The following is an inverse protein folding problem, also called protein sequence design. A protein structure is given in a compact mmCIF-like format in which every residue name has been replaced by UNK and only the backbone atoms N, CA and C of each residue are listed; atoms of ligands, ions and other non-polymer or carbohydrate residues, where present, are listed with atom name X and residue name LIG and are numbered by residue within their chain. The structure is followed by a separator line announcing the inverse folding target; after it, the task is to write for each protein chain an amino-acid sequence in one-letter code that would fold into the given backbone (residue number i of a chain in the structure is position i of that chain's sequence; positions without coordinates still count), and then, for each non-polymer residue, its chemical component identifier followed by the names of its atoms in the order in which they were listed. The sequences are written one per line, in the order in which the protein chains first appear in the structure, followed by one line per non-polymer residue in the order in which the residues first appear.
data_IF_724645013857
#
_entry.id   IF_724645013857
#
_cell.length_a   1.000
_cell.length_b   1.000
_cell.length_c   1.000
_cell.angle_alpha   90.00
_cell.angle_beta   90.00
_cell.angle_gamma   90.00
#
_symmetry.space_group_name_H-M   'P 1'
#
loop_
_entity.id
_entity.type
_entity.pdbx_description
1 polymer ?
#
# COMPACT_ATOMS: atom_id res chain seq x y z
N UNK A 1 5.69 21.18 86.95
CA UNK A 1 6.77 21.46 86.58
C UNK A 1 7.60 20.66 86.02
N UNK A 2 8.66 21.61 84.50
CA UNK A 2 9.71 20.84 83.50
C UNK A 2 9.13 20.94 82.46
N UNK A 3 9.20 21.79 81.58
CA UNK A 3 9.26 21.79 80.32
C UNK A 3 10.95 21.49 79.86
N UNK A 4 11.45 21.12 78.63
CA UNK A 4 12.39 21.08 77.36
C UNK A 4 11.78 19.82 76.51
N UNK A 5 11.40 20.96 75.44
CA UNK A 5 12.00 21.37 74.01
C UNK A 5 13.56 20.55 74.13
N UNK A 6 13.62 19.90 72.49
CA UNK A 6 14.42 20.99 71.19
C UNK A 6 13.65 20.04 69.86
N UNK A 7 13.37 20.52 69.07
CA UNK A 7 13.58 20.48 67.85
C UNK A 7 14.80 20.63 66.51
N UNK A 8 14.78 20.50 65.82
CA UNK A 8 15.27 19.58 64.52
C UNK A 8 16.73 19.97 64.51
N UNK A 9 17.80 19.31 63.51
CA UNK A 9 18.57 20.32 62.22
C UNK A 9 18.01 20.25 61.25
N UNK A 10 18.37 21.65 60.73
CA UNK A 10 17.83 22.07 59.14
C UNK A 10 19.31 21.96 58.55
N UNK A 11 18.98 22.22 57.03
CA UNK A 11 19.81 22.39 56.05
C UNK A 11 21.24 22.52 55.78
N UNK A 12 21.65 22.93 54.61
CA UNK A 12 21.55 22.45 53.07
C UNK A 12 22.40 22.03 51.88
N UNK A 13 22.28 22.34 50.90
CA UNK A 13 23.18 21.94 49.69
C UNK A 13 22.94 20.47 48.44
N UNK A 14 22.86 20.57 47.15
CA UNK A 14 22.63 21.76 46.33
C UNK A 14 22.09 20.98 45.06
N UNK A 15 21.57 22.28 44.25
CA UNK A 15 20.66 21.91 43.75
C UNK A 15 21.40 21.35 42.07
N UNK A 16 20.79 20.43 41.04
CA UNK A 16 20.89 20.60 40.04
C UNK A 16 19.99 19.73 39.15
N UNK A 17 20.12 19.83 38.07
CA UNK A 17 18.86 19.85 37.61
C UNK A 17 18.91 18.44 35.94
N UNK A 18 17.59 17.88 35.98
CA UNK A 18 16.98 17.56 35.03
C UNK A 18 17.13 15.69 35.14
N UNK A 19 16.05 15.04 35.03
CA UNK A 19 15.30 14.10 34.44
C UNK A 19 14.10 14.37 34.20
N UNK A 20 13.67 14.68 33.41
CA UNK A 20 11.74 14.18 33.00
C UNK A 20 12.10 12.75 33.20
N UNK A 21 11.12 12.07 34.09
CA UNK A 21 10.68 10.83 34.27
C UNK A 21 9.32 10.99 34.17
N UNK A 22 8.98 10.76 32.26
CA UNK A 22 7.21 10.40 32.32
C UNK A 22 6.75 9.15 33.57
N UNK A 23 5.35 10.24 33.77
CA UNK A 23 4.43 9.45 35.08
C UNK A 23 4.30 7.95 34.18
N UNK A 24 4.34 7.20 34.65
CA UNK A 24 3.58 5.64 34.41
C UNK A 24 2.30 5.95 35.20
N UNK A 25 1.36 6.13 34.24
CA UNK A 25 0.15 5.60 34.78
C UNK A 25 0.28 4.22 35.19
N UNK A 26 -0.27 3.96 36.40
CA UNK A 26 -0.69 2.59 37.17
C UNK A 26 -1.96 2.46 36.77
N UNK A 27 -2.76 1.91 35.59
CA UNK A 27 -3.80 1.00 35.70
C UNK A 27 -3.37 -0.10 36.34
N UNK A 28 -4.81 -0.47 37.38
CA UNK A 28 -4.86 -1.43 38.16
C UNK A 28 -5.80 -2.60 36.97
N UNK A 29 -5.00 -2.98 35.85
CA UNK A 29 -5.48 -4.07 35.31
C UNK A 29 -4.83 -5.03 35.52
N UNK A 30 -6.00 -6.67 36.15
CA UNK A 30 -5.38 -7.81 36.15
C UNK A 30 -5.07 -8.84 35.06
N UNK A 31 -5.42 -8.33 33.94
CA UNK A 31 -5.19 -8.87 32.43
C UNK A 31 -3.52 -8.65 32.10
N UNK A 32 -2.88 -9.39 31.30
CA UNK A 32 -1.57 -8.75 31.46
C UNK A 32 -2.01 -8.30 29.88
N UNK A 33 -0.91 -7.25 29.75
CA UNK A 33 -0.57 -6.58 28.36
C UNK A 33 -0.58 -7.13 27.54
N UNK A 34 -1.35 -7.30 26.14
CA UNK A 34 -1.17 -8.17 24.74
C UNK A 34 0.07 -8.05 24.72
N UNK A 35 0.26 -8.93 23.86
CA UNK A 35 1.64 -9.24 23.44
C UNK A 35 1.98 -7.96 22.77
N UNK A 36 1.10 -7.54 21.73
CA UNK A 36 1.12 -6.59 20.65
C UNK A 36 1.79 -5.16 21.27
N UNK A 37 1.63 -5.14 22.61
CA UNK A 37 1.43 -3.22 23.99
C UNK A 37 3.04 -4.02 24.01
N UNK A 38 3.53 -5.17 24.54
CA UNK A 38 5.01 -5.27 25.23
C UNK A 38 6.36 -5.32 24.38
N UNK A 39 5.78 -5.31 23.14
CA UNK A 39 6.95 -4.88 22.47
C UNK A 39 6.81 -3.32 21.35
N UNK A 40 6.15 -2.67 22.14
CA UNK A 40 6.40 -1.49 21.89
C UNK A 40 7.06 -0.10 21.99
N UNK A 41 8.15 -1.17 22.73
CA UNK A 41 9.82 -0.47 22.94
C UNK A 41 9.97 -0.08 21.63
N UNK A 42 10.03 1.20 21.41
CA UNK A 42 10.80 1.99 20.18
C UNK A 42 11.63 1.48 19.46
N UNK A 43 10.64 0.55 18.33
CA UNK A 43 11.75 -0.01 17.43
C UNK A 43 11.81 1.15 15.97
N UNK A 44 13.06 1.30 15.81
CA UNK A 44 12.76 1.90 14.51
C UNK A 44 12.58 1.80 13.75
N UNK A 45 12.23 2.33 12.31
CA UNK A 45 11.81 1.46 11.08
C UNK A 45 12.72 0.93 10.39
N UNK A 46 14.01 0.40 10.46
CA UNK A 46 14.82 0.06 9.51
C UNK A 46 14.79 -1.61 10.65
N UNK A 47 14.55 -1.66 12.02
CA UNK A 47 14.40 -2.86 12.60
C UNK A 47 12.85 -3.37 12.08
N UNK A 48 11.90 -2.80 11.92
CA UNK A 48 10.52 -3.07 11.43
C UNK A 48 10.88 -3.79 10.39
N UNK A 49 11.71 -3.32 9.06
CA UNK A 49 12.23 -3.22 7.92
C UNK A 49 12.56 -4.78 7.27
N UNK A 50 13.79 -4.78 8.65
CA UNK A 50 14.84 -5.90 8.96
C UNK A 50 13.98 -6.96 9.29
N UNK A 51 13.13 -7.13 9.81
CA UNK A 51 12.29 -8.17 10.82
C UNK A 51 11.12 -8.61 9.83
N UNK A 52 10.86 -7.70 8.67
CA UNK A 52 9.66 -7.98 7.82
C UNK A 52 10.44 -8.95 6.32
N UNK A 53 12.09 -8.36 6.44
CA UNK A 53 12.96 -8.74 5.51
C UNK A 53 13.24 -9.88 5.42
N UNK A 54 13.95 -10.58 6.77
CA UNK A 54 14.03 -11.94 7.46
C UNK A 54 12.27 -12.99 7.40
N UNK A 55 11.38 -12.06 7.39
CA UNK A 55 10.08 -13.20 7.30
C UNK A 55 9.84 -13.23 5.74
N UNK A 56 10.62 -13.00 4.94
CA UNK A 56 10.10 -12.98 2.75
C UNK A 56 11.03 -13.96 2.78
N UNK A 57 12.33 -14.18 4.05
CA UNK A 57 13.42 -15.70 3.41
C UNK A 57 12.77 -16.51 3.96
N UNK A 58 11.48 -16.67 4.69
CA UNK A 58 10.82 -18.03 5.80
C UNK A 58 9.58 -18.45 4.94
N UNK A 59 9.77 -19.20 4.15
CA UNK A 59 8.86 -19.88 2.92
C UNK A 59 7.82 -20.33 3.76
N UNK A 60 8.18 -21.21 4.65
CA UNK A 60 7.35 -22.25 5.51
C UNK A 60 6.27 -21.42 6.72
N UNK A 61 6.31 -20.31 7.00
CA UNK A 61 5.59 -19.62 7.59
C UNK A 61 4.53 -18.49 7.24
N UNK A 62 4.55 -18.48 5.80
CA UNK A 62 3.88 -18.22 5.27
C UNK A 62 2.40 -18.72 4.74
N UNK A 63 1.36 -17.64 4.98
CA UNK A 63 -0.23 -18.12 4.61
C UNK A 63 0.08 -17.84 3.29
N UNK A 64 0.13 -18.67 2.36
CA UNK A 64 -0.27 -18.84 0.63
C UNK A 64 -1.45 -18.88 0.50
N UNK A 65 -2.56 -20.02 1.38
CA UNK A 65 -3.75 -20.21 0.92
C UNK A 65 -4.78 -18.85 1.22
N UNK A 66 -4.70 -18.28 2.16
CA UNK A 66 -4.94 -16.75 2.35
C UNK A 66 -4.41 -15.77 1.15
N UNK A 67 -3.14 -15.35 1.15
CA UNK A 67 -2.81 -14.34 0.13
C UNK A 67 -3.53 -14.94 -1.41
N UNK A 68 -3.40 -15.85 -1.86
CA UNK A 68 -3.78 -16.79 -3.01
C UNK A 68 -5.56 -16.22 -3.27
N UNK A 69 -6.18 -16.55 -2.10
CA UNK A 69 -7.86 -16.11 -1.73
C UNK A 69 -7.61 -14.34 -2.06
N UNK A 70 -7.16 -13.97 -1.35
CA UNK A 70 -6.88 -12.35 -1.65
C UNK A 70 -6.64 -11.71 -2.92
N UNK A 71 -5.84 -12.36 -3.90
CA UNK A 71 -5.82 -11.65 -5.33
C UNK A 71 -6.80 -12.37 -6.02
N UNK A 72 -7.44 -13.29 -5.73
CA UNK A 72 -8.66 -13.84 -6.73
C UNK A 72 -9.60 -12.71 -6.24
N UNK A 73 -9.88 -12.53 -4.92
CA UNK A 73 -10.62 -11.75 -4.57
C UNK A 73 -10.96 -10.21 -4.90
N UNK A 74 -9.24 -9.72 -5.12
CA UNK A 74 -9.16 -8.78 -5.55
C UNK A 74 -9.55 -7.95 -7.44
N UNK A 75 -9.84 -9.48 -8.29
CA UNK A 75 -10.50 -8.94 -9.33
C UNK A 75 -11.91 -9.40 -9.48
N UNK A 76 -12.29 -10.03 -8.21
CA UNK A 76 -13.87 -11.09 -8.64
C UNK A 76 -14.76 -9.78 -7.58
N UNK A 77 -14.01 -9.47 -6.84
CA UNK A 77 -15.03 -9.45 -5.48
C UNK A 77 -13.88 -8.72 -4.12
N UNK A 78 -13.56 -7.50 -4.68
CA UNK A 78 -12.73 -6.94 -3.69
C UNK A 78 -13.18 -6.10 -2.06
N UNK A 79 -14.80 -6.25 -2.31
CA UNK A 79 -14.79 -5.78 -0.97
C UNK A 79 -15.23 -7.16 0.19
N UNK A 80 -15.14 -8.37 -0.39
CA UNK A 80 -14.43 -9.28 0.27
C UNK A 80 -12.68 -9.43 1.51
N UNK A 81 -12.07 -8.95 0.49
CA UNK A 81 -10.68 -8.36 1.17
C UNK A 81 -10.84 -7.55 2.27
N UNK A 82 -11.73 -6.33 1.86
CA UNK A 82 -11.50 -5.83 2.71
C UNK A 82 -12.67 -5.50 4.14
N UNK A 83 -13.47 -6.60 4.01
CA UNK A 83 -14.24 -6.88 4.94
C UNK A 83 -13.21 -8.14 6.03
N UNK A 84 -12.66 -8.74 5.76
CA UNK A 84 -10.91 -9.29 5.98
C UNK A 84 -10.36 -8.18 6.61
N UNK A 85 -9.75 -7.60 6.29
CA UNK A 85 -9.38 -6.40 6.59
C UNK A 85 -9.70 -5.95 8.48
N UNK A 86 -11.37 -5.36 8.04
CA UNK A 86 -11.79 -4.96 8.89
C UNK A 86 -11.74 -6.26 9.98
N UNK A 87 -11.94 -7.31 9.60
CA UNK A 87 -12.08 -8.16 10.98
C UNK A 87 -10.83 -8.46 11.35
N UNK A 88 -9.66 -8.37 10.95
CA UNK A 88 -8.18 -8.44 11.37
C UNK A 88 -8.04 -7.31 12.56
N UNK A 89 -8.99 -5.98 11.94
CA UNK A 89 -7.99 -4.72 13.05
C UNK A 89 -8.92 -5.42 14.42
N UNK A 90 -10.47 -5.43 14.28
CA UNK A 90 -11.09 -6.28 15.51
C UNK A 90 -9.92 -7.15 16.34
N UNK A 91 -9.43 -8.10 15.62
CA UNK A 91 -8.67 -9.26 16.48
C UNK A 91 -7.52 -8.61 16.98
N UNK A 92 -6.54 -8.25 16.21
CA UNK A 92 -5.05 -7.71 16.28
C UNK A 92 -4.93 -6.47 16.63
N UNK A 93 -5.60 -5.41 16.66
CA UNK A 93 -5.34 -3.60 16.43
C UNK A 93 -4.70 -3.37 15.57
N UNK A 94 -4.22 -3.72 14.60
CA UNK A 94 -3.46 -3.31 13.42
C UNK A 94 -3.98 -3.63 12.41
N UNK A 95 -3.66 -2.83 11.43
CA UNK A 95 -3.98 -2.61 9.86
C UNK A 95 -3.39 -3.11 9.11
N UNK A 96 -1.99 -2.88 8.92
CA UNK A 96 -0.78 -3.04 7.91
C UNK A 96 -0.65 -4.26 8.02
N UNK A 97 -0.52 -5.57 7.12
CA UNK A 97 -0.03 -6.81 6.83
C UNK A 97 0.97 -7.22 7.53
N UNK A 98 1.27 -8.33 8.05
CA UNK A 98 2.20 -8.76 8.75
C UNK A 98 2.97 -10.16 8.39
N UNK A 99 2.56 -10.65 7.46
CA UNK A 99 2.73 -11.52 6.80
C UNK A 99 2.85 -11.47 5.30
N UNK A 100 4.10 -11.91 4.88
CA UNK A 100 4.88 -11.55 3.41
C UNK A 100 4.27 -12.29 2.28
N UNK A 101 3.30 -13.14 2.71
CA UNK A 101 2.83 -14.31 1.37
C UNK A 101 2.13 -13.22 0.61
N UNK A 102 1.24 -12.35 -0.04
CA UNK A 102 0.67 -11.28 -0.85
C UNK A 102 1.60 -11.02 -1.49
N UNK A 103 3.01 -10.24 -1.14
CA UNK A 103 3.72 -9.57 -1.81
C UNK A 103 4.78 -10.80 -2.89
N UNK A 104 5.33 -11.90 -1.96
CA UNK A 104 6.07 -13.01 -3.02
C UNK A 104 4.69 -13.28 -3.87
N UNK A 105 3.82 -13.67 -4.01
CA UNK A 105 2.81 -13.74 -5.09
C UNK A 105 2.65 -12.41 -6.04
N UNK A 106 2.72 -11.27 -5.67
CA UNK A 106 2.86 -10.09 -6.23
C UNK A 106 4.10 -10.04 -7.12
N UNK A 107 5.08 -10.49 -6.56
CA UNK A 107 6.54 -10.74 -7.23
C UNK A 107 6.38 -11.65 -8.34
N UNK A 108 5.98 -12.92 -7.64
CA UNK A 108 5.96 -13.99 -8.89
C UNK A 108 5.08 -13.61 -10.01
N UNK A 109 4.23 -12.33 -10.08
CA UNK A 109 3.22 -11.91 -10.97
C UNK A 109 4.26 -11.31 -11.60
N UNK A 110 5.23 -9.73 -11.31
CA UNK A 110 5.55 -8.97 -11.78
C UNK A 110 6.88 -9.88 -12.60
N UNK A 111 6.96 -11.06 -12.34
CA UNK A 111 8.12 -11.57 -12.95
C UNK A 111 7.35 -12.31 -14.21
N UNK A 112 6.35 -12.84 -14.31
CA UNK A 112 5.76 -13.41 -15.44
C UNK A 112 5.03 -12.20 -16.05
N UNK A 113 4.23 -11.28 -15.89
CA UNK A 113 4.06 -10.05 -16.74
C UNK A 113 5.33 -9.74 -17.44
N UNK A 114 6.26 -9.18 -16.74
CA UNK A 114 7.74 -9.09 -17.15
C UNK A 114 8.10 -9.72 -18.73
N UNK A 115 7.81 -11.21 -18.18
CA UNK A 115 8.69 -12.07 -19.32
C UNK A 115 7.43 -12.02 -20.44
N UNK A 116 6.06 -11.44 -20.08
CA UNK A 116 4.82 -11.75 -21.50
C UNK A 116 5.80 -10.67 -22.37
N UNK A 117 5.73 -9.33 -21.76
CA UNK A 117 5.83 -8.13 -22.41
C UNK A 117 7.20 -8.16 -22.82
N UNK A 118 8.54 -9.48 -22.04
CA UNK A 118 9.75 -9.37 -23.09
C UNK A 118 9.56 -10.34 -24.38
N UNK A 119 8.34 -11.35 -24.41
CA UNK A 119 7.95 -12.21 -25.13
C UNK A 119 6.88 -11.58 -26.52
N UNK A 120 6.30 -11.05 -26.40
CA UNK A 120 5.34 -10.26 -27.20
C UNK A 120 6.27 -8.90 -28.07
N UNK A 121 6.75 -8.35 -27.50
CA UNK A 121 7.79 -6.98 -27.97
C UNK A 121 8.94 -7.90 -28.52
N UNK A 122 9.70 -9.25 -28.31
CA UNK A 122 10.91 -9.71 -29.18
C UNK A 122 12.25 -9.11 -28.13
N UNK A 123 12.18 -8.37 -26.97
CA UNK A 123 13.18 -8.47 -26.15
C UNK A 123 14.22 -8.84 -25.94
N UNK A 124 15.55 -8.62 -25.85
CA UNK A 124 16.95 -9.49 -25.42
C UNK A 124 16.97 -9.78 -24.36
N UNK A 125 17.85 -10.72 -23.55
CA UNK A 125 17.83 -10.88 -22.02
C UNK A 125 18.11 -9.56 -21.29
N UNK A 126 19.52 -8.92 -21.59
CA UNK A 126 19.49 -7.64 -20.85
C UNK A 126 18.20 -6.53 -20.97
N UNK A 127 17.30 -6.83 -21.81
CA UNK A 127 16.40 -5.46 -21.99
C UNK A 127 15.48 -5.95 -21.22
N UNK A 128 15.03 -7.57 -21.10
CA UNK A 128 14.26 -8.25 -20.03
C UNK A 128 14.61 -8.05 -18.43
N UNK A 129 15.83 -7.85 -18.28
CA UNK A 129 16.52 -7.61 -16.78
C UNK A 129 16.06 -6.60 -16.70
N UNK A 130 16.48 -5.37 -17.43
CA UNK A 130 16.06 -3.72 -16.90
C UNK A 130 14.58 -3.34 -17.04
N UNK A 131 13.83 -3.86 -18.33
CA UNK A 131 12.05 -3.84 -17.90
C UNK A 131 11.93 -4.64 -16.28
N UNK A 132 12.15 -5.38 -16.18
CA UNK A 132 11.66 -6.74 -14.58
C UNK A 132 12.43 -5.52 -13.68
N UNK A 133 13.42 -4.43 -13.59
CA UNK A 133 13.86 -3.55 -12.53
C UNK A 133 13.51 -2.93 -12.47
N UNK A 134 12.88 -1.86 -13.77
CA UNK A 134 11.84 -0.35 -14.07
C UNK A 134 10.64 -1.42 -13.44
N UNK A 135 9.89 -1.73 -14.14
CA UNK A 135 8.58 -2.25 -13.49
C UNK A 135 8.65 -2.44 -12.03
N UNK A 136 9.26 -3.26 -11.36
CA UNK A 136 9.30 -3.60 -10.29
C UNK A 136 9.79 -2.47 -8.70
N UNK A 137 10.97 -1.54 -9.51
CA UNK A 137 11.18 -0.84 -8.11
C UNK A 137 10.86 0.38 -8.32
N UNK A 138 10.57 1.03 -10.40
CA UNK A 138 9.81 2.46 -10.41
C UNK A 138 8.60 2.13 -10.36
N UNK A 139 7.51 1.62 -11.24
CA UNK A 139 6.18 1.45 -11.21
C UNK A 139 5.48 0.43 -9.86
N UNK A 140 6.00 -0.09 -9.36
CA UNK A 140 5.72 -0.77 -8.24
C UNK A 140 5.64 -0.15 -7.02
N UNK A 141 7.46 -0.23 -6.60
CA UNK A 141 7.40 -0.02 -5.71
C UNK A 141 7.70 1.79 -5.19
N UNK A 142 8.39 2.43 -6.23
CA UNK A 142 8.63 3.96 -6.43
C UNK A 142 7.30 4.65 -6.50
N UNK A 143 5.96 4.48 -7.61
CA UNK A 143 4.64 5.22 -7.62
C UNK A 143 4.06 4.84 -6.34
N UNK A 144 4.32 3.15 -5.68
CA UNK A 144 4.17 2.84 -4.58
C UNK A 144 4.57 3.85 -3.06
N UNK A 145 5.73 4.21 -3.15
CA UNK A 145 5.84 4.88 -1.94
C UNK A 145 5.34 6.49 -2.37
N UNK A 146 5.54 6.84 -2.74
CA UNK A 146 5.11 8.15 -3.75
C UNK A 146 3.18 8.36 -3.25
N UNK A 147 2.29 7.33 -3.65
CA UNK A 147 1.04 7.06 -3.70
C UNK A 147 0.89 6.91 -1.64
N UNK A 148 1.02 6.27 -1.62
CA UNK A 148 1.07 5.69 -0.03
C UNK A 148 1.82 6.81 0.91
N UNK A 149 2.72 7.82 0.45
CA UNK A 149 2.54 8.77 1.29
C UNK A 149 2.06 10.29 1.10
N UNK A 150 1.40 10.20 0.14
CA UNK A 150 0.35 11.43 -0.32
C UNK A 150 -1.12 10.80 0.42
N UNK A 151 -1.30 9.81 0.07
CA UNK A 151 -2.72 9.40 0.57
C UNK A 151 -2.71 9.40 2.55
N UNK A 152 -1.60 8.61 2.85
CA UNK A 152 -1.06 8.79 4.30
C UNK A 152 -1.33 10.07 5.03
N UNK A 153 -1.01 11.00 4.25
CA UNK A 153 -1.06 12.67 4.63
C UNK A 153 -2.00 13.29 4.49
N UNK A 154 -2.73 13.01 3.26
CA UNK A 154 -4.20 13.81 2.86
C UNK A 154 -5.39 13.08 3.99
N UNK A 155 -5.01 11.59 4.31
CA UNK A 155 -5.98 10.94 4.88
C UNK A 155 -5.97 11.09 6.28
N UNK A 156 -4.47 11.35 7.18
CA UNK A 156 -4.36 11.89 8.46
C UNK A 156 -4.57 13.44 8.44
N UNK A 157 -4.35 14.28 7.66
CA UNK A 157 -4.99 15.78 7.60
C UNK A 157 -6.27 15.98 7.68
N UNK A 158 -6.99 15.68 6.31
CA UNK A 158 -8.07 15.78 6.48
C UNK A 158 -9.79 14.85 6.59
N UNK A 159 -9.20 13.50 6.00
CA UNK A 159 -10.21 12.60 6.30
C UNK A 159 -10.09 11.85 7.94
N UNK A 160 -9.62 12.12 8.77
CA UNK A 160 -9.50 11.71 10.02
C UNK A 160 -10.90 12.82 10.89
N UNK A 161 -11.44 11.76 11.37
CA UNK A 161 -12.46 12.76 12.81
C UNK A 161 -11.35 12.26 14.02
N UNK A 162 -11.29 11.05 14.45
CA UNK A 162 -10.90 10.81 15.64
C UNK A 162 -9.39 11.13 15.77
N UNK A 163 -8.93 12.22 16.32
CA UNK A 163 -7.30 11.97 16.52
C UNK A 163 -6.84 10.93 17.38
N UNK A 164 -7.21 10.56 17.89
CA UNK A 164 -6.83 9.18 19.06
C UNK A 164 -5.85 8.35 18.52
N UNK A 165 -6.21 7.86 16.69
CA UNK A 165 -5.24 6.91 16.31
C UNK A 165 -4.83 7.70 15.24
N UNK A 166 -3.74 7.58 14.20
CA UNK A 166 -3.36 7.54 13.05
C UNK A 166 -3.17 6.59 12.68
N UNK A 167 -3.54 6.92 10.82
CA UNK A 167 -3.61 6.08 9.45
C UNK A 167 -1.95 5.45 9.72
N UNK A 168 -1.88 4.52 9.60
CA UNK A 168 -0.62 3.49 9.40
C UNK A 168 0.33 3.94 8.20
N UNK A 169 0.86 4.33 7.88
CA UNK A 169 1.65 4.19 6.65
C UNK A 169 1.82 2.99 6.02
N UNK A 170 2.65 2.37 6.59
CA UNK A 170 2.52 0.93 5.92
C UNK A 170 1.21 -0.11 5.66
N UNK A 171 -0.11 1.01 5.93
CA UNK A 171 -1.51 0.27 5.38
C UNK A 171 -1.79 0.91 4.34
N UNK A 172 -1.40 2.34 4.06
CA UNK A 172 -1.49 3.22 3.11
C UNK A 172 -0.70 2.30 2.19
N UNK A 173 0.51 2.06 1.95
CA UNK A 173 1.02 1.37 1.31
C UNK A 173 0.63 -0.26 0.71
N UNK A 174 0.21 -0.79 2.01
CA UNK A 174 -0.65 -1.95 1.17
C UNK A 174 -1.80 -2.01 0.71
N UNK A 175 -2.68 -0.65 0.76
CA UNK A 175 -3.73 -0.29 0.00
C UNK A 175 -3.25 -0.07 -1.43
N UNK A 176 -1.98 0.55 -1.95
CA UNK A 176 -0.83 0.85 -3.14
C UNK A 176 -1.36 -0.62 -3.71
N UNK A 177 -0.47 -1.54 -2.79
CA UNK A 177 0.03 -3.14 -3.78
C UNK A 177 -1.10 -3.63 -4.03
N UNK A 178 -2.70 -3.42 -3.18
CA UNK A 178 -3.99 -4.46 -3.56
C UNK A 178 -4.50 -3.41 -4.75
N UNK A 179 -4.22 -2.31 -4.68
CA UNK A 179 -5.06 -1.52 -5.81
C UNK A 179 -4.19 -1.54 -6.73
N UNK A 180 -3.07 -2.20 -6.93
CA UNK A 180 -2.23 -2.07 -8.23
C UNK A 180 -2.38 -3.34 -8.94
N UNK A 181 -2.36 -4.41 -8.11
CA UNK A 181 -2.41 -5.89 -8.73
C UNK A 181 -3.77 -6.13 -9.72
N UNK A 182 -4.92 -5.21 -10.17
CA UNK A 182 -5.66 -5.43 -11.47
C UNK A 182 -5.43 -4.91 -12.29
N UNK A 183 -4.59 -3.57 -12.34
CA UNK A 183 -3.80 -2.79 -13.20
C UNK A 183 -2.80 -3.67 -13.67
N UNK A 184 -1.69 -4.70 -12.98
CA UNK A 184 -1.12 -5.69 -13.21
C UNK A 184 -1.17 -6.71 -14.20
N UNK A 185 -2.92 -7.16 -13.94
CA UNK A 185 -3.34 -8.23 -14.73
C UNK A 185 -4.11 -7.51 -15.93
N UNK A 186 -4.88 -6.76 -15.89
CA UNK A 186 -5.33 -6.14 -17.14
C UNK A 186 -4.43 -5.37 -18.01
N UNK A 187 -3.28 -4.89 -17.65
CA UNK A 187 -2.61 -4.21 -18.66
C UNK A 187 -1.13 -4.81 -19.44
N UNK A 188 -0.80 -5.24 -18.06
CA UNK A 188 0.63 -5.97 -17.99
C UNK A 188 0.42 -7.12 -18.73
N UNK A 189 -0.52 -8.31 -18.47
CA UNK A 189 -0.59 -9.58 -19.30
C UNK A 189 -2.07 -9.69 -20.14
N UNK A 190 -3.18 -8.93 -19.84
CA UNK A 190 -4.27 -9.31 -20.44
C UNK A 190 -3.89 -8.39 -21.99
N UNK A 191 -3.66 -6.78 -21.94
CA UNK A 191 -3.58 -6.02 -22.97
C UNK A 191 -2.30 -6.42 -23.51
N UNK A 192 -1.58 -6.59 -23.33
CA UNK A 192 0.11 -6.93 -23.59
C UNK A 192 -0.26 -8.18 -24.77
N UNK A 193 -1.01 -8.76 -25.03
CA UNK A 193 -1.02 -10.05 -25.90
C UNK A 193 -2.25 -9.54 -26.74
N UNK A 194 -3.21 -8.49 -26.72
CA UNK A 194 -3.77 -8.08 -27.45
C UNK A 194 -2.90 -6.82 -28.27
N UNK A 195 -1.75 -6.27 -27.88
CA UNK A 195 -0.96 -5.40 -28.84
C UNK A 195 -1.38 -5.76 -29.80
N UNK A 196 0.12 -6.62 -30.18
CA UNK A 196 0.14 -6.99 -31.83
C UNK A 196 -1.03 -7.12 -32.70
N UNK A 197 -2.30 -7.37 -31.98
CA UNK A 197 -3.37 -8.03 -32.70
C UNK A 197 -4.19 -7.24 -33.06
N UNK A 198 -4.46 -6.35 -31.96
CA UNK A 198 -5.57 -4.98 -32.22
C UNK A 198 -5.53 -3.84 -31.76
N UNK A 199 -3.92 -3.65 -30.85
CA UNK A 199 -3.57 -2.08 -30.40
C UNK A 199 -2.93 -1.22 -31.05
N UNK A 200 -1.70 -1.95 -31.72
CA UNK A 200 -1.00 -1.30 -32.59
C UNK A 200 -1.29 -0.75 -33.76
N UNK A 201 -2.56 -0.18 -34.29
CA UNK A 201 -3.15 0.19 -35.43
C UNK A 201 -3.30 1.27 -34.79
N UNK A 202 -3.69 2.45 -36.14
CA UNK A 202 -3.68 4.01 -36.06
C UNK A 202 -5.36 4.18 -36.21
N UNK A 203 -6.23 3.17 -35.85
CA UNK A 203 -7.42 3.38 -36.02
C UNK A 203 -8.42 3.72 -34.91
N UNK A 204 -10.05 4.41 -34.70
CA UNK A 204 -10.52 4.23 -34.08
C UNK A 204 -10.82 2.52 -33.09
N UNK A 205 -10.77 1.84 -33.46
CA UNK A 205 -11.43 0.66 -32.91
C UNK A 205 -9.82 -0.26 -32.01
N UNK A 206 -8.55 0.37 -32.32
CA UNK A 206 -7.31 -0.07 -31.52
C UNK A 206 -7.65 1.24 -29.96
N UNK A 207 -7.86 2.50 -30.67
CA UNK A 207 -7.59 3.40 -29.67
C UNK A 207 -8.68 3.51 -28.51
N UNK A 208 -10.02 2.69 -29.14
CA UNK A 208 -11.17 2.53 -28.36
C UNK A 208 -11.01 1.04 -27.08
N UNK A 209 -10.39 -0.01 -27.58
CA UNK A 209 -10.13 -1.05 -27.01
C UNK A 209 -8.71 -0.79 -26.16
N UNK A 210 -7.64 -0.02 -26.38
CA UNK A 210 -6.67 0.21 -25.50
C UNK A 210 -6.91 1.09 -24.44
N UNK A 211 -7.85 2.28 -24.79
CA UNK A 211 -8.20 2.88 -23.65
C UNK A 211 -9.26 2.58 -22.79
N UNK A 212 -9.78 1.73 -23.37
CA UNK A 212 -10.69 1.11 -22.47
C UNK A 212 -10.24 0.39 -21.39
N UNK A 213 -9.14 -0.17 -21.58
CA UNK A 213 -8.75 -1.17 -20.79
C UNK A 213 -8.07 -0.13 -19.44
N UNK A 214 -6.91 0.81 -20.38
CA UNK A 214 -6.98 1.69 -19.74
C UNK A 214 -8.04 2.38 -18.55
N UNK A 215 -9.12 2.73 -18.44
CA UNK A 215 -9.99 3.03 -17.98
C UNK A 215 -10.40 2.02 -16.70
N UNK A 216 -10.75 1.12 -17.34
CA UNK A 216 -10.99 -0.20 -16.27
C UNK A 216 -10.10 -0.53 -15.45
N UNK A 217 -8.93 -0.30 -15.97
CA UNK A 217 -7.73 -0.39 -15.10
C UNK A 217 -7.07 0.72 -14.05
N UNK A 218 -7.99 1.80 -14.07
CA UNK A 218 -7.79 3.33 -13.02
C UNK A 218 -8.81 2.67 -12.61
N UNK A 219 -10.19 2.61 -13.17
CA UNK A 219 -11.43 2.42 -12.28
C UNK A 219 -10.88 1.22 -11.52
N UNK A 220 -10.76 0.51 -11.66
CA UNK A 220 -10.18 -0.82 -10.41
C UNK A 220 -9.16 -0.05 -9.29
N UNK A 221 -8.22 0.53 -9.85
CA UNK A 221 -7.28 0.73 -8.62
C UNK A 221 -7.89 2.14 -8.19
N UNK A 222 -8.94 3.06 -8.54
CA UNK A 222 -9.81 3.73 -7.43
C UNK A 222 -10.37 3.46 -6.40
N UNK A 223 -11.33 1.98 -6.96
CA UNK A 223 -12.26 1.53 -6.71
C UNK A 223 -11.73 0.85 -5.50
N UNK A 224 -10.51 -0.05 -5.72
CA UNK A 224 -9.98 -0.63 -4.42
C UNK A 224 -9.30 0.32 -3.66
N UNK A 225 -8.38 1.54 -3.64
CA UNK A 225 -8.25 2.80 -2.84
C UNK A 225 -9.43 3.22 -1.98
N UNK A 226 -10.82 3.34 -2.56
CA UNK A 226 -11.72 3.76 -2.02
C UNK A 226 -12.45 2.65 -0.93
N UNK A 227 -12.20 1.74 -1.27
CA UNK A 227 -12.67 0.22 -0.04
C UNK A 227 -11.44 0.50 0.73
N UNK A 228 -10.21 0.64 0.71
CA UNK A 228 -8.91 0.33 1.75
C UNK A 228 -9.50 1.68 2.63
N UNK A 229 -9.54 2.86 2.07
CA UNK A 229 -9.61 3.73 2.99
C UNK A 229 -10.81 3.84 3.96
N UNK A 230 -11.88 3.29 3.05
CA UNK A 230 -13.69 3.43 4.00
C UNK A 230 -13.58 2.33 4.80
N UNK A 231 -12.70 1.19 4.62
CA UNK A 231 -12.63 0.05 6.05
C UNK A 231 -12.01 0.52 7.35
N UNK A 232 -11.56 1.62 6.69
CA UNK A 232 -10.97 2.15 8.18
C UNK A 232 -12.24 2.91 8.80
N UNK A 233 -12.39 2.63 10.42
CA UNK A 233 -13.36 3.50 10.63
C UNK A 233 -12.85 4.64 11.44
N UNK A 234 -11.66 5.27 11.91
CA UNK A 234 -11.74 6.68 12.07
C UNK A 234 -11.48 7.65 10.75
N UNK A 235 -11.55 7.12 9.55
CA UNK A 235 -11.93 7.80 8.74
C UNK A 235 -13.58 8.43 8.22
N UNK A 236 -13.67 9.59 7.84
CA UNK A 236 -15.10 10.05 7.46
C UNK A 236 -14.76 10.97 6.15
N UNK A 237 -15.76 11.09 4.86
CA UNK A 237 -15.61 11.70 3.97
C UNK A 237 -15.11 10.76 2.68
N UNK A 238 -15.02 9.07 3.42
CA UNK A 238 -13.77 8.76 1.96
C UNK A 238 -14.32 8.54 0.84
N UNK A 239 -15.65 9.19 0.67
CA UNK A 239 -16.43 9.09 -0.56
C UNK A 239 -15.69 10.01 -1.87
N UNK A 240 -15.00 10.88 -0.81
CA UNK A 240 -13.97 12.14 -1.63
C UNK A 240 -13.20 11.23 -2.72
N UNK A 241 -12.77 10.11 -2.29
CA UNK A 241 -11.41 9.43 -3.18
C UNK A 241 -12.72 8.94 -4.78
N UNK A 242 -13.45 8.38 -4.46
CA UNK A 242 -14.54 8.05 -5.86
C UNK A 242 -14.49 8.56 -6.94
N UNK A 243 -14.53 10.39 -6.15
CA UNK A 243 -14.51 11.49 -7.29
C UNK A 243 -13.85 11.97 -8.27
N UNK A 244 -12.35 10.84 -8.12
CA UNK A 244 -11.53 11.06 -9.09
C UNK A 244 -11.76 9.77 -10.33
N UNK A 245 -12.76 9.04 -10.00
CA UNK A 245 -13.38 8.41 -11.35
C UNK A 245 -13.90 9.12 -12.59
N UNK A 246 -15.05 10.04 -12.31
CA UNK A 246 -15.15 10.60 -13.35
C UNK A 246 -14.48 11.21 -13.74
N UNK A 247 -13.41 12.27 -13.24
CA UNK A 247 -12.42 12.48 -13.93
C UNK A 247 -11.47 11.66 -14.91
N UNK A 248 -11.27 10.28 -14.71
CA UNK A 248 -11.03 9.42 -15.14
C UNK A 248 -11.75 8.80 -16.69
N UNK A 249 -13.10 9.17 -16.00
CA UNK A 249 -14.14 9.04 -17.56
C UNK A 249 -14.32 10.36 -18.18
N UNK A 250 -13.37 11.29 -17.88
CA UNK A 250 -13.85 12.59 -18.58
C UNK A 250 -12.37 12.18 -19.47
N UNK A 251 -11.29 11.97 -18.64
CA UNK A 251 -9.49 11.87 -19.58
C UNK A 251 -9.51 11.15 -20.41
N UNK A 252 -10.42 9.77 -20.33
CA UNK A 252 -10.69 8.68 -21.20
C UNK A 252 -11.70 9.61 -22.83
N UNK A 253 -12.84 10.19 -22.83
CA UNK A 253 -13.05 10.72 -23.55
C UNK A 253 -12.18 11.73 -24.72
N UNK A 254 -11.54 12.44 -23.79
CA UNK A 254 -10.94 13.80 -24.28
C UNK A 254 -10.09 13.21 -25.18
N UNK A 255 -9.28 11.85 -24.51
CA UNK A 255 -8.02 10.95 -25.20
C UNK A 255 -8.44 10.15 -26.33
N UNK A 256 -9.80 9.54 -26.53
CA UNK A 256 -10.91 9.16 -27.48
C UNK A 256 -11.11 10.38 -28.81
N UNK A 257 -11.20 11.38 -28.72
CA UNK A 257 -11.39 12.48 -29.32
C UNK A 257 -10.38 12.76 -29.76
N UNK A 258 -9.50 13.23 -28.86
CA UNK A 258 -8.17 13.75 -29.87
C UNK A 258 -7.39 12.72 -30.30
N UNK A 259 -7.81 11.52 -30.88
CA UNK A 259 -7.38 10.64 -31.39
C UNK A 259 -5.60 9.94 -30.61
N UNK A 260 -5.60 9.98 -29.73
CA UNK A 260 -4.73 9.07 -28.55
C UNK A 260 -4.66 8.26 -28.15
N UNK A 261 -3.54 7.65 -28.29
CA UNK A 261 -3.78 5.78 -27.63
C UNK A 261 -2.72 5.64 -26.85
N UNK A 262 -3.35 5.76 -25.47
CA UNK A 262 -2.66 5.43 -24.25
C UNK A 262 -1.36 4.45 -24.65
N UNK A 263 -1.90 3.26 -24.86
CA UNK A 263 -1.24 1.50 -24.70
C UNK A 263 -0.72 1.88 -25.69
N UNK A 264 -0.18 2.58 -26.83
CA UNK A 264 1.03 3.00 -27.58
C UNK A 264 2.14 3.77 -26.93
N UNK A 265 1.57 5.24 -26.32
CA UNK A 265 2.14 5.78 -25.57
C UNK A 265 3.41 5.21 -24.66
N UNK A 266 2.57 4.23 -23.67
CA UNK A 266 3.11 3.70 -22.66
C UNK A 266 4.18 2.26 -23.07
N UNK A 267 3.80 1.16 -24.52
CA UNK A 267 4.67 0.55 -24.67
C UNK A 267 6.04 1.42 -25.74
N UNK A 268 5.68 2.40 -26.31
CA UNK A 268 6.83 3.40 -27.05
C UNK A 268 7.76 3.81 -25.62
N UNK A 269 6.82 4.29 -24.39
CA UNK A 269 8.16 4.86 -23.34
C UNK A 269 8.71 3.71 -22.92
N UNK A 270 8.57 2.29 -22.79
CA UNK A 270 8.65 1.40 -22.11
C UNK A 270 9.92 0.81 -22.95
N UNK A 271 9.78 0.38 -24.40
CA UNK A 271 10.84 0.33 -25.59
C UNK A 271 12.21 1.48 -25.53
N UNK A 272 11.65 2.98 -25.07
CA UNK A 272 12.83 3.44 -25.08
C UNK A 272 13.77 3.39 -24.18
N UNK A 273 13.53 2.68 -23.07
CA UNK A 273 13.86 2.95 -21.74
C UNK A 273 15.01 1.46 -21.41
N UNK A 274 14.16 0.57 -22.54
CA UNK A 274 14.86 -0.52 -22.64
C UNK A 274 15.76 -1.35 -23.26
N UNK A 275 15.48 -0.32 -24.60
CA UNK A 275 16.43 -0.44 -26.04
C UNK A 275 17.49 0.86 -25.36
#
# INVERSE_FOLDING_TARGET
KMKYSTSPPTTPRSLSPNNFSSGFFTSSSSLPIPITYRNQTCMGGASKCYKYLRKLLKFEQMDFEFAMWQIIYLLVSPQKVYRNFKNRKQTKLQFARDDPAFLVLLGCWLLISSLAFALVLKLGFLQFVKFLLYSTFVDCIGVGLCTATLFWFISNKYLRHDSTQDVEWGYAFDIHLNAFFPPLIILDTFQIFLYPAFIDYDVFSARFIGNTLWLVSVGYYIYITFLGYTSVEILHRTAGILWTLPIAVLIYIVFLCAGINISKIVINFYLNRVV
#
